data_IF_894605681975
#
_entry.id   IF_894605681975
#
_cell.length_a   1.000
_cell.length_b   1.000
_cell.length_c   1.000
_cell.angle_alpha   90.00
_cell.angle_beta   90.00
_cell.angle_gamma   90.00
#
_symmetry.space_group_name_H-M   'P 1'
#
loop_
_entity.id
_entity.type
_entity.pdbx_description
1 polymer ?
#
# COMPACT_ATOMS: atom_id res chain seq x y z
N UNK A 1 -8.98 3.76 -44.41
CA UNK A 1 -8.47 4.20 -43.18
C UNK A 1 -9.64 3.88 -42.07
N UNK A 2 -8.64 3.41 -41.56
CA UNK A 2 -8.69 2.62 -39.75
C UNK A 2 -8.76 3.86 -38.93
N UNK A 3 -9.89 4.01 -38.51
CA UNK A 3 -10.41 4.98 -37.22
C UNK A 3 -9.46 4.34 -35.84
N UNK A 4 -8.30 4.90 -35.66
CA UNK A 4 -7.78 4.71 -34.49
C UNK A 4 -9.28 5.06 -33.41
N UNK A 5 -9.58 4.39 -32.56
CA UNK A 5 -10.00 4.60 -30.84
C UNK A 5 -9.00 5.31 -30.57
N UNK A 6 -8.95 6.65 -30.15
CA UNK A 6 -8.74 7.36 -29.26
C UNK A 6 -8.98 7.03 -28.27
N UNK A 7 -9.08 6.09 -27.63
CA UNK A 7 -9.31 6.15 -25.79
C UNK A 7 -9.31 7.74 -25.30
N UNK A 8 -10.51 8.11 -25.29
CA UNK A 8 -10.43 9.48 -24.33
C UNK A 8 -9.85 9.33 -23.10
N UNK A 9 -8.62 10.10 -22.97
CA UNK A 9 -8.16 10.14 -21.52
C UNK A 9 -9.13 10.93 -20.56
N UNK A 10 -9.98 9.72 -20.20
CA UNK A 10 -10.77 9.66 -18.96
C UNK A 10 -9.59 10.38 -17.91
N UNK A 11 -9.79 12.09 -17.31
CA UNK A 11 -9.32 11.51 -15.93
C UNK A 11 -9.63 10.99 -14.83
N UNK A 12 -8.77 10.10 -14.99
CA UNK A 12 -9.21 8.79 -14.07
C UNK A 12 -8.98 9.29 -12.31
N UNK A 13 -9.91 10.40 -11.89
CA UNK A 13 -10.24 10.85 -10.96
C UNK A 13 -10.26 9.44 -9.63
N UNK A 14 -9.38 8.83 -9.44
CA UNK A 14 -9.33 7.54 -8.14
C UNK A 14 -9.97 8.14 -6.72
N UNK A 15 -9.89 9.25 -6.19
CA UNK A 15 -10.73 9.57 -5.34
C UNK A 15 -12.47 9.51 -5.38
N UNK A 16 -12.76 9.78 -6.82
CA UNK A 16 -13.99 10.14 -7.21
C UNK A 16 -14.47 8.33 -7.13
N UNK A 17 -13.68 7.45 -8.05
CA UNK A 17 -14.04 6.42 -7.87
C UNK A 17 -14.37 5.74 -6.29
N UNK A 18 -13.80 5.89 -5.69
CA UNK A 18 -13.77 5.65 -4.12
C UNK A 18 -15.31 6.48 -3.50
N UNK A 19 -14.99 7.30 -3.60
CA UNK A 19 -17.01 8.26 -3.34
C UNK A 19 -17.71 7.52 -4.37
N UNK A 20 -17.85 7.04 -5.46
CA UNK A 20 -18.64 6.36 -6.10
C UNK A 20 -19.22 5.03 -4.89
N UNK A 21 -18.05 4.47 -4.61
CA UNK A 21 -17.80 3.18 -4.05
C UNK A 21 -18.98 3.17 -2.85
N UNK A 22 -18.58 4.72 -2.16
CA UNK A 22 -18.99 4.89 -0.54
C UNK A 22 -20.52 5.09 -0.54
N UNK A 23 -20.80 6.05 -2.02
CA UNK A 23 -22.50 6.73 -2.04
C UNK A 23 -23.12 5.20 -2.53
N UNK A 24 -22.64 4.31 -3.27
CA UNK A 24 -22.99 3.16 -3.22
C UNK A 24 -24.08 2.64 -1.84
N UNK A 25 -22.70 2.51 -1.53
CA UNK A 25 -22.89 1.07 0.16
C UNK A 25 -23.65 2.60 0.91
N UNK A 26 -23.68 3.88 0.78
CA UNK A 26 -24.98 4.70 1.68
C UNK A 26 -26.14 4.75 1.75
N UNK A 27 -26.14 4.05 0.72
CA UNK A 27 -27.88 3.97 0.04
C UNK A 27 -28.34 2.70 0.84
N UNK A 28 -27.41 1.90 1.22
CA UNK A 28 -28.40 0.97 2.03
C UNK A 28 -27.90 1.34 3.66
N UNK A 29 -27.84 2.37 4.10
CA UNK A 29 -27.69 2.78 5.72
C UNK A 29 -29.19 3.97 5.16
N UNK A 30 -29.26 4.51 7.12
CA UNK A 30 -30.81 5.56 7.35
C UNK A 30 -29.15 6.95 8.22
N UNK A 31 -28.13 7.00 7.57
CA UNK A 31 -27.46 7.98 8.18
C UNK A 31 -27.93 9.24 7.18
N UNK A 32 -27.76 10.14 8.35
CA UNK A 32 -28.12 11.52 7.82
C UNK A 32 -27.14 12.12 6.51
N UNK A 33 -27.70 12.73 5.29
CA UNK A 33 -26.75 13.17 4.11
C UNK A 33 -25.29 14.09 4.70
N UNK A 34 -25.77 15.12 5.66
CA UNK A 34 -24.56 16.15 6.21
C UNK A 34 -23.51 15.00 6.68
N UNK A 35 -23.88 14.13 7.64
CA UNK A 35 -22.56 12.92 8.33
C UNK A 35 -21.70 12.59 7.05
N UNK A 36 -23.32 11.83 6.34
CA UNK A 36 -22.17 11.04 4.97
C UNK A 36 -21.39 11.92 4.14
N UNK A 37 -21.57 13.39 4.02
CA UNK A 37 -21.09 14.16 3.20
C UNK A 37 -19.59 14.15 4.35
N UNK A 38 -19.68 14.24 5.31
CA UNK A 38 -18.66 14.12 6.53
C UNK A 38 -18.23 12.98 6.41
N UNK A 39 -18.27 12.03 6.22
CA UNK A 39 -17.73 10.85 6.18
C UNK A 39 -16.92 10.56 4.85
N UNK A 40 -17.29 10.86 3.93
CA UNK A 40 -16.57 10.64 2.26
C UNK A 40 -15.76 11.65 2.48
N UNK A 41 -15.53 12.99 2.77
CA UNK A 41 -14.42 14.27 2.94
C UNK A 41 -13.52 13.93 3.33
N UNK A 42 -12.07 14.23 3.21
CA UNK A 42 -10.79 14.13 3.99
C UNK A 42 -10.96 15.03 4.69
N UNK A 43 -10.55 14.90 5.64
CA UNK A 43 -10.42 16.20 6.72
C UNK A 43 -9.08 17.11 6.77
N UNK A 44 -8.05 16.47 6.48
CA UNK A 44 -6.73 17.23 6.45
C UNK A 44 -6.34 16.95 5.15
N UNK A 45 -5.60 17.97 4.12
CA UNK A 45 -5.00 17.81 3.01
C UNK A 45 -3.44 18.17 3.04
N UNK A 46 -2.22 17.90 3.43
CA UNK A 46 -1.09 18.77 3.55
C UNK A 46 0.13 18.06 2.68
N UNK A 47 -0.01 18.98 0.98
CA UNK A 47 0.85 19.27 0.15
C UNK A 47 2.07 19.93 0.59
N UNK A 48 2.90 20.21 0.15
CA UNK A 48 4.12 20.50 0.03
C UNK A 48 5.31 20.21 -0.22
N UNK A 49 6.41 21.08 -0.77
CA UNK A 49 7.72 20.70 -1.10
C UNK A 49 8.39 20.93 -0.49
N UNK A 50 9.81 20.38 -1.03
CA UNK A 50 11.09 20.69 0.06
C UNK A 50 12.09 20.28 -1.06
N UNK A 51 13.29 21.26 -0.96
CA UNK A 51 14.73 21.12 -1.95
C UNK A 51 15.62 20.13 -1.26
N UNK A 52 16.42 19.13 -1.94
CA UNK A 52 17.25 18.24 -1.62
C UNK A 52 18.40 18.79 -2.26
N UNK A 53 19.26 18.71 -1.68
CA UNK A 53 21.06 18.62 -2.67
C UNK A 53 21.07 17.31 -3.48
N UNK A 54 21.67 17.65 -4.67
CA UNK A 54 22.04 16.86 -5.61
C UNK A 54 22.63 16.92 -6.73
N UNK A 55 24.18 16.34 -6.57
CA UNK A 55 25.14 16.97 -6.79
C UNK A 55 25.49 18.16 -6.38
N UNK A 56 26.13 19.37 -7.52
CA UNK A 56 26.22 20.60 -7.08
C UNK A 56 25.16 21.27 -7.08
N UNK A 57 23.73 20.81 -7.31
CA UNK A 57 22.22 21.49 -7.19
C UNK A 57 21.22 21.11 -6.08
N UNK A 58 20.34 21.45 -6.58
CA UNK A 58 19.48 21.57 -5.70
C UNK A 58 18.27 20.89 -6.59
N UNK A 59 17.11 19.66 -5.69
CA UNK A 59 16.05 19.18 -6.37
C UNK A 59 15.06 19.39 -5.58
N UNK A 60 13.79 19.96 -6.29
CA UNK A 60 12.66 20.33 -5.51
C UNK A 60 11.23 19.24 -5.80
N UNK A 61 11.13 18.73 -4.35
CA UNK A 61 10.46 16.91 -4.19
C UNK A 61 9.03 17.56 -3.98
N UNK A 62 7.96 17.34 -4.48
CA UNK A 62 6.59 17.49 -3.92
C UNK A 62 6.31 16.40 -3.60
N UNK A 63 5.34 16.33 -2.52
CA UNK A 63 4.96 15.63 -1.33
C UNK A 63 3.73 15.89 -0.34
N UNK A 64 2.78 14.98 -0.17
CA UNK A 64 1.71 14.95 0.31
C UNK A 64 1.41 13.94 1.48
N UNK A 65 0.58 14.23 2.54
CA UNK A 65 0.47 13.56 3.83
C UNK A 65 -1.37 14.17 3.78
N UNK A 66 -2.57 12.78 3.92
CA UNK A 66 -3.63 13.13 3.92
C UNK A 66 -4.20 12.64 4.96
N UNK A 67 -4.96 13.04 5.74
CA UNK A 67 -6.00 12.30 6.70
C UNK A 67 -7.11 12.66 6.65
N UNK A 68 -7.71 10.92 6.32
CA UNK A 68 -8.60 11.12 5.67
C UNK A 68 -10.29 11.50 6.90
N UNK A 69 -9.81 11.02 8.02
CA UNK A 69 -10.54 11.15 8.76
C UNK A 69 -10.17 10.88 10.66
N UNK A 70 -10.76 11.44 11.53
CA UNK A 70 -10.23 11.76 12.72
C UNK A 70 -11.04 11.24 13.68
N UNK A 71 -12.48 10.10 13.20
CA UNK A 71 -13.43 9.27 14.23
C UNK A 71 -12.59 8.22 15.01
N UNK A 72 -11.68 8.08 14.51
CA UNK A 72 -10.69 7.40 15.68
C UNK A 72 -9.12 7.88 15.56
N UNK A 73 -8.18 8.27 16.31
CA UNK A 73 -7.37 8.26 16.46
C UNK A 73 -5.57 7.69 16.88
N UNK A 74 -4.68 7.39 16.87
CA UNK A 74 -4.02 7.82 15.53
C UNK A 74 -4.85 7.51 14.04
N UNK A 75 -4.27 8.52 13.04
CA UNK A 75 -4.51 7.90 11.66
C UNK A 75 -3.82 7.32 11.78
N UNK A 76 -3.93 6.34 10.76
CA UNK A 76 -3.04 5.09 9.82
C UNK A 76 -2.67 4.93 8.22
N UNK A 77 -1.66 5.04 7.62
CA UNK A 77 -1.46 4.46 6.23
C UNK A 77 -0.36 4.63 5.45
N UNK A 78 0.21 4.23 4.71
CA UNK A 78 1.40 4.31 4.05
C UNK A 78 1.72 5.53 3.57
N UNK A 79 3.09 5.02 3.60
CA UNK A 79 4.24 6.37 2.43
C UNK A 79 4.42 5.79 0.86
N UNK A 80 3.91 6.13 0.07
CA UNK A 80 4.11 5.84 -1.21
C UNK A 80 5.47 6.58 -2.03
N UNK A 81 6.22 6.17 -2.50
CA UNK A 81 7.48 6.56 -3.16
C UNK A 81 7.05 6.09 -4.79
N UNK A 82 6.77 7.11 -5.85
CA UNK A 82 6.14 6.65 -7.10
C UNK A 82 6.25 8.18 -7.71
N UNK A 83 6.14 8.72 -9.01
CA UNK A 83 6.19 9.55 -10.07
C UNK A 83 5.01 9.58 -10.66
N UNK A 84 4.00 8.69 -10.49
CA UNK A 84 2.87 8.95 -10.58
C UNK A 84 1.75 9.61 -9.14
N UNK A 85 2.39 9.44 -8.18
CA UNK A 85 1.94 10.08 -7.06
C UNK A 85 1.07 11.79 -7.42
N UNK A 86 -0.03 12.20 -6.91
CA UNK A 86 -0.78 12.88 -7.02
C UNK A 86 -1.93 13.19 -5.59
N UNK A 87 -2.34 14.72 -5.89
CA UNK A 87 -3.10 14.79 -4.59
C UNK A 87 -4.20 13.64 -4.55
N UNK A 88 -4.93 13.61 -5.47
CA UNK A 88 -6.23 12.85 -5.80
C UNK A 88 -6.20 11.37 -6.06
N UNK A 89 -4.63 10.31 -5.98
CA UNK A 89 -4.86 9.15 -5.55
C UNK A 89 -4.57 9.56 -4.07
N UNK A 90 -3.25 10.14 -3.41
CA UNK A 90 -2.95 9.67 -2.27
C UNK A 90 -4.66 10.55 -1.05
N UNK A 91 -5.79 11.48 -1.93
CA UNK A 91 -7.00 11.47 -1.48
C UNK A 91 -7.44 9.76 -1.13
N UNK A 92 -7.60 9.18 -2.26
CA UNK A 92 -8.04 8.00 -2.83
C UNK A 92 -8.03 6.66 -1.54
N UNK A 93 -6.61 6.63 -1.14
CA UNK A 93 -6.06 5.63 -0.86
C UNK A 93 -6.31 6.37 0.91
N UNK A 94 -6.20 7.46 1.20
CA UNK A 94 -6.19 7.79 2.67
C UNK A 94 -7.84 7.51 3.17
N UNK A 95 -8.66 7.35 1.82
CA UNK A 95 -10.19 7.11 2.20
C UNK A 95 -10.48 5.47 2.10
N UNK A 96 -9.74 4.97 1.40
CA UNK A 96 -9.81 3.24 1.69
C UNK A 96 -9.12 3.22 3.07
N UNK A 97 -7.73 3.79 3.52
CA UNK A 97 -7.44 3.10 5.01
C UNK A 97 -8.59 3.30 5.77
N UNK A 98 -9.48 4.18 6.04
CA UNK A 98 -10.56 4.63 6.69
C UNK A 98 -11.36 3.32 6.66
N UNK A 99 -11.72 3.31 5.59
CA UNK A 99 -13.13 2.31 5.27
C UNK A 99 -11.97 0.88 5.65
N UNK A 100 -11.11 0.36 5.32
CA UNK A 100 -10.43 -0.53 6.06
C UNK A 100 -9.85 -0.91 6.72
N UNK A 101 -9.72 0.10 7.75
CA UNK A 101 -9.71 -0.01 8.89
C UNK A 101 -10.90 0.06 9.69
N UNK A 102 -12.28 0.00 9.43
CA UNK A 102 -13.37 -0.04 10.02
C UNK A 102 -13.81 -1.26 9.57
N UNK A 103 -13.45 -2.18 8.59
CA UNK A 103 -13.90 -3.35 8.16
C UNK A 103 -13.52 -4.64 9.23
N UNK A 104 -11.83 -4.31 9.40
CA UNK A 104 -11.35 -5.40 9.93
C UNK A 104 -11.09 -4.98 12.06
N UNK A 105 -11.85 -3.76 12.30
CA UNK A 105 -12.42 -3.32 13.43
C UNK A 105 -10.69 -2.96 14.29
N UNK A 106 -10.34 -2.58 13.05
CA UNK A 106 -8.48 -1.65 13.49
C UNK A 106 -9.22 -0.27 13.65
N UNK A 107 -8.56 -0.04 15.26
CA UNK A 107 -8.98 1.46 15.88
C UNK A 107 -8.18 2.85 15.25
N UNK A 108 -8.51 2.97 13.99
CA UNK A 108 -7.55 4.11 13.58
C UNK A 108 -8.36 4.95 12.35
N UNK A 109 -7.94 6.25 12.52
CA UNK A 109 -8.14 6.99 11.11
C UNK A 109 -7.83 6.35 10.06
N UNK A 110 -7.84 6.82 8.44
CA UNK A 110 -7.49 6.79 7.37
C UNK A 110 -6.46 7.61 7.09
N UNK A 111 -4.86 7.59 6.95
CA UNK A 111 -4.65 8.92 6.42
C UNK A 111 -3.78 7.66 4.73
N UNK A 112 -2.96 8.77 4.16
CA UNK A 112 -2.07 8.58 3.49
C UNK A 112 -0.73 9.55 2.82
N UNK A 113 0.53 8.86 3.11
CA UNK A 113 1.70 9.76 2.59
C UNK A 113 2.01 9.57 0.87
N UNK A 114 2.38 10.39 -0.01
CA UNK A 114 3.29 10.25 -1.38
C UNK A 114 4.05 11.25 -1.26
N UNK A 115 5.61 10.63 -2.01
CA UNK A 115 6.32 11.42 -2.19
C UNK A 115 6.65 11.21 -4.00
N UNK A 116 6.50 12.48 -4.85
CA UNK A 116 6.56 12.13 -6.42
C UNK A 116 7.78 11.85 -6.50
N UNK A 117 8.71 11.00 -6.62
CA UNK A 117 10.23 10.72 -6.66
C UNK A 117 10.07 9.32 -7.68
N UNK A 118 10.97 8.60 -8.60
CA UNK A 118 11.32 7.39 -8.65
C UNK A 118 12.33 6.66 -7.98
N UNK A 119 12.37 5.84 -7.04
CA UNK A 119 13.40 5.69 -6.15
C UNK A 119 15.17 4.90 -6.92
N UNK A 120 14.27 4.22 -7.86
CA UNK A 120 15.61 4.12 -8.74
C UNK A 120 16.57 4.94 -9.49
N UNK A 121 16.19 6.03 -9.40
CA UNK A 121 17.10 7.48 -9.91
C UNK A 121 17.43 8.17 -8.75
N UNK A 122 17.56 7.46 -7.71
CA UNK A 122 18.84 8.14 -6.10
C UNK A 122 19.14 7.05 -5.73
N UNK A 123 20.06 7.73 -5.09
CA UNK A 123 21.36 6.67 -3.82
C UNK A 123 20.70 6.68 -2.92
N UNK A 124 20.94 5.53 -2.28
CA UNK A 124 20.47 5.40 -0.80
C UNK A 124 20.59 6.67 0.38
N UNK A 125 21.59 7.21 0.14
CA UNK A 125 21.79 8.65 0.99
C UNK A 125 21.18 9.70 0.53
N UNK A 126 20.66 9.69 -0.90
CA UNK A 126 19.55 10.65 -1.36
C UNK A 126 18.21 10.36 -0.78
N UNK A 127 17.72 8.63 -0.73
CA UNK A 127 16.46 8.28 -0.42
C UNK A 127 16.31 8.44 0.82
N UNK A 128 17.47 8.30 2.08
CA UNK A 128 17.46 8.88 3.52
C UNK A 128 17.28 10.46 3.71
N UNK A 129 17.75 11.25 2.90
CA UNK A 129 17.88 12.74 3.17
C UNK A 129 16.27 13.12 3.02
N UNK A 130 15.35 12.56 1.61
CA UNK A 130 14.54 12.67 1.33
C UNK A 130 13.38 12.12 2.64
N UNK A 131 13.61 10.91 3.25
CA UNK A 131 13.16 10.36 3.58
C UNK A 131 12.88 11.49 5.22
N UNK A 132 14.03 11.49 5.38
CA UNK A 132 14.61 12.42 7.17
C UNK A 132 13.53 13.43 6.58
N UNK A 133 14.23 14.44 5.76
CA UNK A 133 13.28 15.69 5.61
C UNK A 133 12.04 15.87 5.41
N UNK A 134 11.46 14.97 4.67
CA UNK A 134 9.64 14.74 4.49
C UNK A 134 9.19 14.26 6.25
N UNK A 135 9.56 13.53 6.79
CA UNK A 135 9.75 13.08 8.09
C UNK A 135 9.51 15.05 9.08
N UNK A 136 10.17 15.58 8.83
CA UNK A 136 10.56 17.21 8.99
C UNK A 136 9.37 17.77 9.08
N UNK A 137 9.00 17.89 7.75
CA UNK A 137 7.77 18.77 7.73
C UNK A 137 6.62 18.01 8.22
N UNK A 138 6.03 16.66 8.30
CA UNK A 138 5.48 16.01 8.64
C UNK A 138 5.21 16.38 10.43
N UNK A 139 6.31 16.21 11.33
CA UNK A 139 6.20 16.86 12.41
C UNK A 139 6.08 18.14 12.80
N UNK A 140 6.70 18.89 12.10
CA UNK A 140 6.39 20.26 12.28
C UNK A 140 4.68 20.93 12.15
N UNK A 141 4.30 19.97 11.49
CA UNK A 141 2.67 20.33 10.98
C UNK A 141 1.68 19.16 11.96
N UNK A 142 2.39 18.48 12.51
CA UNK A 142 1.69 17.26 13.07
C UNK A 142 1.08 16.22 12.64
N UNK A 143 1.36 16.08 11.44
CA UNK A 143 1.11 15.22 10.23
C UNK A 143 1.67 13.38 10.69
N UNK A 144 2.60 13.23 12.04
CA UNK A 144 2.94 12.24 12.66
C UNK A 144 3.26 12.73 13.86
N UNK A 145 3.15 11.23 14.81
CA UNK A 145 3.00 10.72 15.93
C UNK A 145 2.48 9.65 16.64
N UNK A 146 2.77 9.03 17.49
CA UNK A 146 2.22 7.58 18.36
C UNK A 146 1.00 7.86 18.37
N UNK A 147 0.27 9.28 18.72
CA UNK A 147 -1.32 9.28 19.47
C UNK A 147 -1.81 10.07 17.91
N UNK A 148 -1.19 10.26 17.11
CA UNK A 148 -1.67 11.60 16.09
C UNK A 148 -2.09 10.84 14.84
N UNK A 149 -1.00 10.36 13.87
CA UNK A 149 -0.87 10.07 12.66
C UNK A 149 0.41 8.95 12.57
N UNK A 150 0.02 7.61 12.43
CA UNK A 150 1.09 6.56 12.22
C UNK A 150 1.54 6.20 10.89
N UNK A 151 2.28 6.54 10.40
CA UNK A 151 2.86 5.80 8.49
C UNK A 151 3.28 4.72 8.97
N UNK A 152 3.44 3.94 7.98
CA UNK A 152 3.74 2.54 7.49
C UNK A 152 4.91 2.90 5.81
N UNK A 153 4.56 1.51 5.71
CA UNK A 153 5.59 0.99 4.19
C UNK A 153 4.13 1.18 3.23
N UNK A 154 4.35 1.05 2.02
CA UNK A 154 3.78 1.24 0.79
C UNK A 154 4.69 0.94 -0.45
N UNK A 155 4.17 1.02 -1.44
CA UNK A 155 4.86 1.06 -2.76
C UNK A 155 6.15 2.20 -2.70
N UNK A 156 7.59 1.18 -3.59
CA UNK A 156 8.90 1.80 -3.16
C UNK A 156 9.51 2.29 -1.75
N UNK A 157 8.77 1.96 -0.79
CA UNK A 157 9.15 2.21 0.85
C UNK A 157 9.37 0.65 1.65
N UNK A 158 9.57 0.52 2.77
CA UNK A 158 10.00 -0.72 3.61
C UNK A 158 10.53 -0.52 4.40
N UNK A 159 11.37 -1.89 5.58
CA UNK A 159 11.60 -1.56 6.65
C UNK A 159 12.89 -0.74 7.10
N UNK A 160 13.34 0.01 5.87
CA UNK A 160 14.60 0.96 5.91
C UNK A 160 13.74 2.29 6.19
N UNK A 161 13.24 2.84 5.47
CA UNK A 161 12.36 3.72 5.44
C UNK A 161 11.89 4.48 6.65
N UNK A 162 11.27 3.16 7.40
CA UNK A 162 10.44 3.49 8.56
C UNK A 162 11.54 3.38 9.86
N UNK A 163 12.27 3.02 9.40
CA UNK A 163 13.63 3.02 10.18
C UNK A 163 13.91 4.82 10.28
N UNK A 164 14.57 4.89 9.32
CA UNK A 164 15.00 6.33 9.12
C UNK A 164 13.94 7.57 9.58
N UNK A 165 12.78 7.16 9.30
CA UNK A 165 11.21 8.16 10.27
C UNK A 165 11.29 7.92 11.53
N UNK A 166 11.14 6.59 12.06
CA UNK A 166 11.50 6.48 13.41
C UNK A 166 12.44 6.88 14.27
N UNK A 167 13.67 7.29 13.32
CA UNK A 167 14.82 7.51 14.40
C UNK A 167 14.74 9.23 14.25
N UNK A 168 14.41 9.76 13.01
CA UNK A 168 14.01 10.94 13.00
C UNK A 168 13.13 12.00 13.48
N UNK A 169 12.30 10.98 14.39
CA UNK A 169 11.07 11.32 15.15
C UNK A 169 11.34 11.45 16.44
N UNK A 170 12.17 10.21 16.68
CA UNK A 170 12.72 10.24 18.08
C UNK A 170 13.68 11.22 18.82
N UNK A 171 14.23 11.49 18.09
CA UNK A 171 15.65 12.59 17.51
C UNK A 171 14.53 13.75 18.31
N UNK A 172 13.78 14.05 17.10
CA UNK A 172 13.31 15.78 17.59
C UNK A 172 12.15 15.72 18.43
N UNK A 173 11.79 14.79 19.37
CA UNK A 173 10.96 14.50 20.78
C UNK A 173 11.95 13.96 21.61
N UNK A 174 12.52 14.55 21.87
CA UNK A 174 13.41 13.74 23.13
C UNK A 174 12.76 13.73 24.13
N UNK A 175 12.76 12.85 25.25
CA UNK A 175 12.26 12.33 26.35
C UNK A 175 10.33 11.85 26.00
N UNK A 176 9.71 11.55 24.96
CA UNK A 176 8.47 10.93 24.80
C UNK A 176 8.87 10.13 24.89
N UNK A 177 8.26 9.04 25.69
CA UNK A 177 8.48 7.37 25.93
C UNK A 177 8.18 6.48 24.77
N UNK A 178 6.93 6.77 24.16
CA UNK A 178 6.24 6.46 22.99
C UNK A 178 6.68 6.59 21.60
N UNK A 179 7.85 7.07 21.75
CA UNK A 179 8.22 8.06 19.84
C UNK A 179 8.37 6.92 19.15
N UNK A 180 9.04 5.60 19.38
CA UNK A 180 9.18 4.86 18.73
C UNK A 180 7.52 4.16 17.99
N UNK A 181 6.39 4.61 18.76
CA UNK A 181 5.25 4.60 18.40
C UNK A 181 4.57 5.22 16.88
N UNK A 182 5.60 6.18 16.44
CA UNK A 182 5.25 6.96 15.62
C UNK A 182 5.28 6.49 14.47
N UNK A 183 5.89 5.19 13.66
CA UNK A 183 5.66 4.59 12.37
C UNK A 183 5.34 3.05 12.76
N UNK A 184 4.90 2.53 12.14
CA UNK A 184 4.75 1.12 12.20
C UNK A 184 5.81 0.57 10.70
N UNK A 185 5.48 -0.74 10.54
CA UNK A 185 6.80 -1.61 9.73
C UNK A 185 8.16 -1.20 9.64
N UNK A 186 8.49 -1.05 10.72
CA UNK A 186 10.09 -0.88 11.18
C UNK A 186 10.57 -2.32 11.26
N UNK A 187 12.19 -2.53 10.84
CA UNK A 187 12.92 -3.54 11.19
C UNK A 187 12.84 -4.18 12.93
N UNK A 188 12.74 -5.50 12.75
CA UNK A 188 12.42 -6.28 13.77
C UNK A 188 13.42 -5.50 15.00
N UNK A 189 14.48 -5.37 14.58
CA UNK A 189 16.01 -4.80 15.74
C UNK A 189 15.57 -3.33 16.08
N UNK A 190 14.82 -2.65 15.35
CA UNK A 190 14.11 -1.38 15.81
C UNK A 190 12.84 -1.44 16.37
N UNK A 191 12.05 -2.67 17.14
CA UNK A 191 10.93 -2.45 17.62
C UNK A 191 9.86 -2.97 16.65
N UNK A 192 10.27 -2.98 15.53
CA UNK A 192 9.20 -4.01 14.61
C UNK A 192 8.95 -5.14 15.27
N UNK A 193 7.25 -5.68 14.39
CA UNK A 193 6.48 -6.73 15.31
C UNK A 193 6.75 -7.86 14.23
N UNK A 194 7.48 -9.01 14.72
CA UNK A 194 7.38 -10.30 13.48
C UNK A 194 6.33 -10.75 12.70
N UNK A 195 6.17 -11.32 11.68
CA UNK A 195 5.34 -11.33 11.22
C UNK A 195 4.74 -10.21 9.61
N UNK A 196 4.86 -8.68 10.19
CA UNK A 196 4.68 -7.78 9.56
C UNK A 196 4.77 -7.49 8.17
N UNK A 197 6.04 -7.85 7.53
CA UNK A 197 6.59 -8.12 6.26
C UNK A 197 5.77 -9.03 4.85
N UNK A 198 5.37 -9.65 6.04
CA UNK A 198 4.73 -11.26 4.99
C UNK A 198 2.70 -10.89 5.67
N UNK A 199 2.86 -10.10 6.53
CA UNK A 199 1.08 -9.82 6.90
C UNK A 199 0.18 -9.85 5.75
N UNK A 200 0.43 -9.05 5.13
CA UNK A 200 -0.50 -8.13 4.16
C UNK A 200 -0.68 -9.33 2.93
N UNK A 201 0.02 -10.47 2.25
CA UNK A 201 0.33 -11.68 1.60
C UNK A 201 -0.56 -12.69 2.48
N UNK A 202 -0.44 -12.79 3.83
CA UNK A 202 -1.15 -13.88 4.78
C UNK A 202 -2.42 -13.84 4.55
N UNK A 203 -2.73 -12.35 4.87
CA UNK A 203 -4.39 -12.01 4.88
C UNK A 203 -4.95 -12.03 3.74
N UNK A 204 -4.28 -12.19 2.21
CA UNK A 204 -4.85 -11.88 1.09
C UNK A 204 -4.90 -13.50 0.90
N UNK A 205 -4.22 -14.65 1.24
CA UNK A 205 -4.40 -16.13 0.93
C UNK A 205 -5.45 -16.62 2.11
N UNK A 206 -5.43 -16.15 3.12
CA UNK A 206 -6.58 -16.14 4.37
C UNK A 206 -7.90 -15.79 3.91
N UNK A 207 -8.33 -14.71 3.79
CA UNK A 207 -9.33 -13.82 2.70
C UNK A 207 -9.55 -14.44 1.64
N UNK A 208 -8.88 -15.28 0.77
CA UNK A 208 -9.35 -16.02 -0.73
C UNK A 208 -10.13 -17.70 0.47
N UNK A 209 -8.91 -17.72 0.80
CA UNK A 209 -9.55 -19.54 1.13
C UNK A 209 -10.79 -19.62 2.07
N UNK A 210 -11.32 -18.45 2.84
CA UNK A 210 -12.19 -18.33 3.24
C UNK A 210 -13.48 -17.89 2.46
N UNK A 211 -13.28 -16.94 1.42
CA UNK A 211 -14.43 -16.43 0.45
C UNK A 211 -14.55 -17.93 -0.49
N UNK A 212 -13.67 -18.90 -1.32
CA UNK A 212 -13.23 -20.21 -1.98
C UNK A 212 -14.50 -21.35 -0.93
N UNK A 213 -14.37 -20.93 0.46
CA UNK A 213 -15.21 -22.10 1.26
C UNK A 213 -16.22 -22.18 1.44
N UNK A 214 -16.92 -21.09 1.07
CA UNK A 214 -18.89 -20.85 0.92
C UNK A 214 -19.08 -21.61 0.17
N UNK A 215 -19.74 -22.82 -0.01
CA UNK A 215 -20.58 -23.39 -0.79
C UNK A 215 -21.51 -22.99 -1.86
N UNK A 216 -21.94 -22.21 -0.54
CA UNK A 216 -23.58 -21.41 -1.65
C UNK A 216 -22.62 -20.68 -2.72
N UNK A 217 -21.57 -19.77 -2.83
CA UNK A 217 -20.88 -18.90 -3.26
C UNK A 217 -20.33 -19.35 -4.37
N UNK A 218 -19.68 -20.92 -4.32
CA UNK A 218 -19.12 -21.65 -5.00
C UNK A 218 -20.04 -22.04 -6.24
N UNK A 219 -20.63 -22.59 -5.99
CA UNK A 219 -22.09 -23.09 -6.49
C UNK A 219 -22.71 -22.37 -7.35
N UNK A 220 -22.98 -21.09 -7.25
CA UNK A 220 -23.27 -20.18 -8.34
C UNK A 220 -22.50 -19.71 -9.15
N UNK A 221 -21.08 -19.82 -8.90
CA UNK A 221 -20.21 -20.28 -10.53
C UNK A 221 -19.39 -20.91 -10.68
N UNK A 222 -19.94 -22.02 -10.79
CA UNK A 222 -19.65 -23.68 -10.88
C UNK A 222 -18.64 -24.21 -10.27
N UNK A 223 -18.22 -23.99 -9.16
CA UNK A 223 -16.64 -24.50 -8.65
C UNK A 223 -17.08 -25.03 -7.41
N UNK A 224 -16.04 -26.02 -7.09
CA UNK A 224 -16.08 -26.70 -6.20
C UNK A 224 -15.62 -26.46 -4.80
N UNK A 225 -16.32 -26.01 -3.30
CA UNK A 225 -15.63 -25.30 -2.68
C UNK A 225 -14.24 -25.95 -1.84
N UNK A 226 -13.38 -25.03 -1.40
CA UNK A 226 -11.91 -24.88 -0.50
C UNK A 226 -11.23 -24.65 -1.76
N UNK A 227 -9.96 -24.18 -1.47
CA UNK A 227 -8.99 -23.65 -2.13
C UNK A 227 -7.93 -24.60 -2.56
N UNK A 228 -7.88 -25.64 -2.39
CA UNK A 228 -6.75 -26.96 -3.06
C UNK A 228 -6.92 -27.33 -4.29
N UNK A 229 -6.44 -27.56 -5.30
CA UNK A 229 -7.30 -27.49 -6.80
C UNK A 229 -7.10 -26.14 -7.45
N UNK A 230 -7.46 -24.76 -6.79
CA UNK A 230 -7.43 -23.79 -7.23
C UNK A 230 -6.33 -23.39 -8.29
N UNK A 231 -6.90 -22.90 -9.46
CA UNK A 231 -5.66 -22.64 -10.23
C UNK A 231 -5.40 -20.58 -9.88
N UNK A 232 -4.59 -20.57 -9.59
CA UNK A 232 -4.56 -18.94 -9.36
C UNK A 232 -3.21 -18.23 -10.02
N UNK A 233 -3.43 -17.02 -10.75
CA UNK A 233 -2.17 -15.91 -11.22
C UNK A 233 -2.31 -15.22 -10.42
N UNK A 234 -0.80 -14.77 -9.88
CA UNK A 234 -0.81 -13.44 -9.19
C UNK A 234 0.09 -12.14 -10.27
N UNK A 235 -0.79 -11.08 -9.98
CA UNK A 235 -0.06 -9.94 -10.99
C UNK A 235 0.73 -9.14 -10.13
N UNK A 236 2.05 -8.79 -10.05
CA UNK A 236 3.25 -8.77 -9.26
C UNK A 236 3.51 -9.98 -8.44
N UNK A 237 4.69 -9.80 -8.20
CA UNK A 237 6.00 -10.12 -7.31
C UNK A 237 6.51 -9.76 -6.25
N UNK A 238 5.92 -8.54 -6.20
CA UNK A 238 6.71 -7.57 -4.53
C UNK A 238 5.94 -7.93 -3.85
N UNK A 239 6.37 -7.47 -2.69
CA UNK A 239 5.89 -8.06 -1.10
C UNK A 239 4.66 -8.92 -0.99
N UNK A 240 3.70 -8.47 -1.11
CA UNK A 240 2.31 -8.34 -1.46
C UNK A 240 1.99 -9.80 -2.03
N UNK A 241 2.32 -9.63 -3.34
CA UNK A 241 2.06 -11.20 -4.41
C UNK A 241 2.98 -11.77 -4.17
N UNK A 242 4.10 -11.96 -3.83
CA UNK A 242 5.00 -13.10 -3.49
C UNK A 242 4.56 -13.49 -1.81
N UNK A 243 4.29 -13.41 -1.17
CA UNK A 243 3.82 -13.90 0.35
C UNK A 243 2.19 -14.48 0.46
N UNK A 244 1.62 -13.49 -1.00
CA UNK A 244 0.06 -14.25 -1.30
C UNK A 244 0.15 -15.92 -2.01
N UNK A 245 1.00 -15.47 -3.19
CA UNK A 245 1.38 -16.35 -4.18
C UNK A 245 1.62 -17.88 -3.44
N UNK A 246 2.87 -17.65 -2.20
CA UNK A 246 3.44 -18.49 -1.33
C UNK A 246 2.32 -19.20 -0.38
N UNK A 247 1.28 -18.57 0.30
CA UNK A 247 0.68 -18.96 1.67
C UNK A 247 -0.57 -18.87 0.82
N UNK A 248 -0.99 -18.98 -0.53
CA UNK A 248 -2.15 -19.60 -1.39
C UNK A 248 -1.52 -21.38 -1.80
N UNK A 249 -0.24 -21.41 -2.25
CA UNK A 249 0.51 -22.62 -2.39
C UNK A 249 0.46 -23.50 -1.38
N UNK A 250 1.19 -22.75 0.21
CA UNK A 250 0.86 -23.86 1.11
C UNK A 250 -0.60 -24.12 1.68
N UNK A 251 -1.59 -23.64 1.20
CA UNK A 251 -3.00 -23.89 1.24
C UNK A 251 -3.67 -24.84 0.51
N UNK A 252 -2.79 -25.40 -0.78
CA UNK A 252 -2.94 -26.26 -1.51
C UNK A 252 -3.53 -25.40 -3.16
N UNK A 253 -3.47 -23.70 -3.00
CA UNK A 253 -3.76 -23.88 -4.65
C UNK A 253 -2.25 -23.91 -5.05
N UNK A 254 -2.78 -24.03 -6.92
CA UNK A 254 -1.90 -23.70 -7.83
C UNK A 254 -1.82 -22.87 -8.64
N UNK A 255 -0.20 -22.40 -8.21
CA UNK A 255 -0.01 -21.02 -9.16
C UNK A 255 0.19 -21.21 -10.08
N UNK A 256 -0.54 -20.94 -11.41
CA UNK A 256 -0.12 -21.40 -12.72
C UNK A 256 0.41 -20.29 -13.76
N UNK A 257 0.13 -18.65 -12.92
CA UNK A 257 0.71 -17.27 -13.62
C UNK A 257 1.26 -16.53 -12.53
N UNK A 258 2.35 -16.02 -13.01
CA UNK A 258 2.70 -14.76 -12.37
C UNK A 258 2.49 -13.49 -13.79
N UNK A 259 2.54 -12.29 -12.99
CA UNK A 259 2.61 -11.34 -14.22
C UNK A 259 3.47 -10.01 -13.12
N UNK A 260 4.83 -9.64 -14.15
CA UNK A 260 5.51 -8.40 -13.75
C UNK A 260 5.46 -6.98 -14.73
N UNK A 261 5.77 -6.34 -14.32
CA UNK A 261 5.90 -4.99 -15.81
C UNK A 261 6.58 -5.30 -16.70
N UNK A 262 8.08 -6.53 -16.80
CA UNK A 262 8.40 -6.76 -17.92
C UNK A 262 7.59 -7.87 -18.56
N UNK A 263 6.37 -8.24 -18.26
CA UNK A 263 6.05 -10.19 -18.75
C UNK A 263 5.27 -10.35 -17.98
N UNK A 264 4.66 -11.54 -18.53
CA UNK A 264 4.07 -13.00 -17.89
C UNK A 264 5.10 -14.48 -17.91
N UNK A 265 4.27 -14.97 -17.11
CA UNK A 265 5.00 -16.68 -17.31
C UNK A 265 3.93 -17.55 -16.66
N UNK A 266 3.34 -18.50 -17.26
CA UNK A 266 2.63 -19.87 -17.20
C UNK A 266 2.90 -20.99 -16.83
N UNK A 267 2.06 -21.85 -16.74
CA UNK A 267 2.50 -23.11 -16.23
C UNK A 267 1.61 -23.64 -15.75
N UNK A 268 0.69 -24.84 -16.63
CA UNK A 268 -0.53 -25.52 -15.89
C UNK A 268 -0.76 -26.38 -15.42
N UNK A 269 1.09 -26.85 -14.96
CA UNK A 269 1.22 -27.61 -13.73
C UNK A 269 1.69 -27.09 -12.27
N UNK A 270 1.82 -25.52 -13.05
CA UNK A 270 1.96 -25.06 -11.45
C UNK A 270 3.34 -24.24 -11.18
N UNK A 271 3.97 -23.22 -10.70
CA UNK A 271 4.84 -22.77 -10.41
C UNK A 271 5.06 -22.63 -9.11
N UNK A 272 6.60 -23.23 -8.72
CA UNK A 272 7.40 -22.83 -7.57
C UNK A 272 7.58 -21.67 -7.21
N UNK A 273 6.99 -20.82 -6.34
CA UNK A 273 6.95 -19.46 -5.92
C UNK A 273 8.68 -19.12 -6.01
N UNK A 274 9.10 -19.88 -4.90
CA UNK A 274 9.87 -19.37 -4.45
C UNK A 274 11.22 -19.37 -5.69
N UNK A 275 11.19 -20.43 -5.97
CA UNK A 275 12.34 -20.61 -7.11
C UNK A 275 12.04 -19.38 -8.71
N UNK A 276 11.14 -19.10 -8.62
CA UNK A 276 10.72 -17.98 -9.73
C UNK A 276 10.96 -16.45 -8.76
N UNK A 277 10.64 -16.81 -7.51
CA UNK A 277 11.35 -15.18 -6.91
C UNK A 277 13.29 -14.84 -6.95
N UNK A 278 13.69 -16.43 -6.57
CA UNK A 278 15.15 -16.51 -6.55
C UNK A 278 15.28 -16.18 -7.73
N UNK A 279 15.04 -16.72 -8.73
CA UNK A 279 15.68 -16.21 -10.70
C UNK A 279 15.11 -14.48 -10.75
N UNK A 280 13.90 -14.56 -10.73
CA UNK A 280 13.78 -12.80 -10.80
C UNK A 280 15.13 -11.91 -9.85
N UNK A 281 15.17 -12.40 -8.99
CA UNK A 281 16.21 -11.90 -7.80
C UNK A 281 17.67 -12.10 -8.45
N UNK A 282 18.16 -13.14 -9.19
CA UNK A 282 19.33 -13.22 -9.91
C UNK A 282 19.29 -12.31 -11.59
N UNK A 283 18.52 -12.52 -11.49
CA UNK A 283 18.44 -12.04 -13.11
C UNK A 283 17.82 -10.95 -13.79
N UNK A 284 17.05 -10.48 -12.39
CA UNK A 284 16.23 -8.84 -12.58
C UNK A 284 14.85 -9.24 -13.33
N UNK A 285 14.32 -10.41 -13.48
CA UNK A 285 13.26 -10.42 -14.41
C UNK A 285 12.31 -11.97 -14.02
N UNK A 286 11.59 -12.13 -14.26
CA UNK A 286 10.63 -12.91 -14.60
C UNK A 286 10.86 -14.08 -15.34
N UNK A 287 11.22 -13.45 -16.11
CA UNK A 287 11.46 -14.13 -17.93
C UNK A 287 12.71 -15.05 -18.24
N UNK A 288 12.19 -16.00 -18.65
CA UNK A 288 13.51 -17.12 -18.82
C UNK A 288 13.43 -18.02 -18.20
N UNK A 289 12.51 -17.84 -16.73
CA UNK A 289 12.54 -18.87 -15.96
C UNK A 289 12.34 -20.56 -16.33
N UNK A 290 12.59 -21.14 -16.11
CA UNK A 290 12.26 -22.86 -16.79
C UNK A 290 11.05 -23.52 -15.98
N UNK A 291 10.11 -23.50 -16.86
CA UNK A 291 9.04 -23.94 -16.98
C UNK A 291 8.60 -25.58 -16.91
#
# INVERSE_FOLDING_TARGET
MSSSIVLSEAENHFFSDVCQFFDHAAQFTRHDAGLLDQIRSCNSVYRFRFPIRKGNGFEVIDAWRIEHSHHQSPTKGGIRYSEMVNEDEVMALAALMTYKCAIVNVPFGGAKGGIKINPKKYSEQELENITRRYTVELIKKNFIGPSIDVPAPDYGTGEREMGWIADTYATMNPGQGDALGCVTGKPIALHGIAGRREATGRGVAIAARECVSVAEDMKKLGLMPGITGKRVIVQGLGNVGFYSAKFLAEYGALIVGICEYEGAIYNEDGLDVNTVFEHRKATGSILGYPL
#
